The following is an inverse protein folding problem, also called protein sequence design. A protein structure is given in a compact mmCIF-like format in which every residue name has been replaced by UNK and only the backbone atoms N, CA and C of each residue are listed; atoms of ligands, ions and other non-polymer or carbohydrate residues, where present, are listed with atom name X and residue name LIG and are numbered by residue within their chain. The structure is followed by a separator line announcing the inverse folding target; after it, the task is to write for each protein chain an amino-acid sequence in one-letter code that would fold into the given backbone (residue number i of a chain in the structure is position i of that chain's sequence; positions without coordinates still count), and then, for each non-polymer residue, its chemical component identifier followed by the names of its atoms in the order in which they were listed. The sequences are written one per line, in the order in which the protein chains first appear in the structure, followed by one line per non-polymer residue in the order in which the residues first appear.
data_IF_020805813183
#
_entry.id   IF_020805813183
#
_cell.length_a   1.000
_cell.length_b   1.000
_cell.length_c   1.000
_cell.angle_alpha   90.00
_cell.angle_beta   90.00
_cell.angle_gamma   90.00
#
_symmetry.space_group_name_H-M   'P 1'
#
loop_
_entity.id
_entity.type
_entity.pdbx_description
1 polymer ?
#
# COMPACT_ATOMS: atom_id res chain seq x y z
N UNK A 1 -4.07 -24.62 -16.37
CA UNK A 1 -4.32 -25.95 -15.41
C UNK A 1 -3.29 -26.65 -14.92
N UNK A 2 -3.50 -26.56 -13.82
CA UNK A 2 -2.18 -26.92 -13.06
C UNK A 2 -2.27 -26.81 -11.65
N UNK A 3 -2.96 -26.91 -10.71
CA UNK A 3 -3.15 -27.40 -10.03
C UNK A 3 -2.81 -28.78 -9.07
N UNK A 4 -1.74 -28.66 -8.89
CA UNK A 4 -0.83 -30.13 -8.07
C UNK A 4 -1.47 -30.75 -6.70
N UNK A 5 -2.08 -31.46 -6.47
CA UNK A 5 -2.28 -31.82 -5.30
C UNK A 5 -1.35 -32.94 -4.95
N UNK A 6 -0.78 -31.85 -3.95
CA UNK A 6 0.31 -32.62 -2.90
C UNK A 6 -0.46 -33.36 -2.31
N UNK A 7 0.25 -34.28 -2.15
CA UNK A 7 -0.07 -35.64 -0.29
C UNK A 7 0.37 -34.49 0.75
N UNK A 8 -0.72 -34.60 1.62
CA UNK A 8 -0.25 -34.05 2.97
C UNK A 8 0.98 -33.92 3.76
N UNK A 9 1.83 -34.24 3.59
CA UNK A 9 3.31 -34.33 4.10
C UNK A 9 4.59 -34.05 3.17
N UNK A 10 3.71 -33.49 1.89
CA UNK A 10 5.13 -33.01 0.97
C UNK A 10 5.11 -31.38 1.15
N UNK A 11 6.51 -31.39 1.78
CA UNK A 11 6.90 -30.04 1.64
C UNK A 11 7.39 -29.54 0.01
N UNK A 12 6.80 -28.41 -0.25
CA UNK A 12 7.17 -27.86 -1.60
C UNK A 12 8.14 -27.22 -1.52
N UNK A 13 9.39 -27.18 -2.46
CA UNK A 13 10.42 -27.04 -2.68
C UNK A 13 10.37 -25.59 -2.15
N UNK A 14 11.48 -25.21 -1.23
CA UNK A 14 11.44 -23.96 -0.29
C UNK A 14 11.97 -22.92 -1.46
N UNK A 15 12.41 -23.19 -2.03
CA UNK A 15 13.89 -22.21 -3.55
C UNK A 15 12.32 -21.73 -4.63
N UNK A 16 11.57 -22.23 -4.80
CA UNK A 16 10.64 -22.24 -6.12
C UNK A 16 8.79 -21.16 -5.09
N UNK A 17 8.88 -21.61 -3.69
CA UNK A 17 7.34 -21.56 -3.59
C UNK A 17 7.81 -20.03 -2.53
N UNK A 18 6.79 -18.90 -2.28
CA UNK A 18 7.05 -18.34 -1.61
C UNK A 18 5.64 -18.30 -0.42
N UNK A 19 6.11 -17.99 1.06
CA UNK A 19 5.09 -18.52 2.01
C UNK A 19 3.67 -17.10 1.68
N UNK A 20 2.71 -17.14 1.98
CA UNK A 20 1.55 -16.44 2.05
C UNK A 20 1.39 -16.17 3.44
N UNK A 21 1.80 -14.91 3.92
CA UNK A 21 1.61 -14.96 5.45
C UNK A 21 0.06 -14.07 5.86
N UNK A 22 -0.77 -14.22 6.75
CA UNK A 22 -1.88 -13.49 6.56
C UNK A 22 -1.73 -13.13 8.33
N UNK A 23 -1.48 -11.73 8.71
CA UNK A 23 -1.56 -11.13 9.98
C UNK A 23 -0.39 -12.21 10.87
N UNK A 24 0.61 -12.63 9.91
CA UNK A 24 1.94 -13.65 10.51
C UNK A 24 1.71 -15.29 10.56
N UNK A 25 0.48 -15.45 10.07
CA UNK A 25 -0.27 -16.66 10.37
C UNK A 25 0.39 -17.19 8.68
N UNK A 26 1.00 -18.08 8.90
CA UNK A 26 0.66 -19.12 6.78
C UNK A 26 0.10 -19.53 6.96
N UNK A 27 -0.82 -19.49 5.30
CA UNK A 27 -1.88 -19.54 4.74
C UNK A 27 -1.92 -20.36 3.75
N UNK A 28 -0.58 -20.24 2.92
CA UNK A 28 -0.45 -20.88 1.81
C UNK A 28 1.09 -20.43 0.88
N UNK A 29 1.08 -21.35 0.28
CA UNK A 29 2.65 -20.79 -0.72
C UNK A 29 2.03 -20.45 -2.00
N UNK A 30 2.76 -19.28 -2.67
CA UNK A 30 2.55 -19.40 -4.12
C UNK A 30 3.83 -19.46 -4.79
N UNK A 31 3.89 -20.10 -6.10
CA UNK A 31 5.16 -19.99 -7.16
C UNK A 31 5.32 -18.95 -6.97
N UNK A 32 6.72 -18.25 -7.14
CA UNK A 32 7.60 -17.07 -7.12
C UNK A 32 6.72 -16.82 -8.96
N UNK A 33 6.69 -17.30 -10.16
CA UNK A 33 6.13 -16.97 -11.52
C UNK A 33 4.94 -16.35 -11.18
N UNK A 34 4.00 -16.82 -10.52
CA UNK A 34 2.43 -16.38 -10.40
C UNK A 34 2.42 -15.23 -9.10
N UNK A 35 2.96 -15.12 -8.39
CA UNK A 35 3.35 -14.41 -7.32
C UNK A 35 3.06 -12.67 -7.30
N UNK A 36 3.48 -12.18 -8.51
CA UNK A 36 3.53 -11.10 -8.92
C UNK A 36 1.79 -10.79 -9.07
N UNK A 37 1.18 -11.92 -9.91
CA UNK A 37 -0.05 -11.45 -10.41
C UNK A 37 -1.37 -11.72 -9.25
N UNK A 38 -0.64 -12.48 -8.48
CA UNK A 38 -1.18 -12.85 -6.93
C UNK A 38 -1.56 -11.33 -6.29
N UNK A 39 -0.47 -10.55 -6.16
CA UNK A 39 -0.23 -9.56 -5.43
C UNK A 39 -1.13 -8.53 -6.29
N UNK A 40 -1.23 -8.10 -8.15
CA UNK A 40 -1.68 -7.40 -8.08
C UNK A 40 -2.85 -8.16 -8.56
N UNK A 41 -3.54 -8.89 -8.56
CA UNK A 41 -4.66 -9.16 -8.26
C UNK A 41 -5.51 -9.01 -7.13
N UNK A 42 -4.58 -8.96 -5.95
CA UNK A 42 -5.32 -8.54 -4.40
C UNK A 42 -5.28 -7.05 -4.27
N UNK A 43 -4.54 -6.53 -5.25
CA UNK A 43 -4.45 -4.95 -5.22
C UNK A 43 -5.59 -4.72 -6.14
N UNK A 44 -6.07 -5.38 -7.37
CA UNK A 44 -7.48 -5.01 -7.70
C UNK A 44 -8.50 -5.22 -7.06
N UNK A 45 -8.66 -6.36 -6.24
CA UNK A 45 -9.56 -6.47 -5.45
C UNK A 45 -10.04 -5.33 -4.52
N UNK A 46 -8.65 -4.43 -3.57
CA UNK A 46 -8.47 -3.66 -2.94
C UNK A 46 -9.29 -2.88 -3.39
N UNK A 47 -8.59 -2.08 -4.80
CA UNK A 47 -9.14 -0.78 -5.03
C UNK A 47 -10.65 -0.87 -5.89
N UNK A 48 -11.35 -2.01 -6.13
CA UNK A 48 -12.38 -2.55 -6.53
C UNK A 48 -13.47 -2.15 -5.10
N UNK A 49 -13.05 -3.07 -3.65
CA UNK A 49 -13.80 -2.75 -2.98
C UNK A 49 -13.49 -1.14 -2.09
N UNK A 50 -12.70 -0.66 -2.07
CA UNK A 50 -12.51 0.74 -1.32
C UNK A 50 -13.15 1.69 -2.62
N UNK A 51 -13.85 1.47 -3.77
CA UNK A 51 -14.32 2.65 -4.51
C UNK A 51 -15.57 1.91 -4.21
N UNK A 52 -16.32 0.78 -4.01
CA UNK A 52 -17.41 0.45 -3.24
C UNK A 52 -17.84 0.83 -1.98
N UNK A 53 -17.22 1.08 -1.01
CA UNK A 53 -17.49 2.00 0.20
C UNK A 53 -17.08 3.60 0.39
N UNK A 54 -16.86 4.13 -0.81
CA UNK A 54 -16.35 5.15 -0.55
C UNK A 54 -15.35 6.07 0.32
N UNK A 55 -14.21 5.51 1.14
CA UNK A 55 -13.21 5.61 0.95
C UNK A 55 -12.13 6.44 0.02
N UNK A 56 -12.28 6.34 -0.97
CA UNK A 56 -10.82 6.98 -1.73
C UNK A 56 -11.69 8.19 -2.78
N UNK A 57 -13.21 7.99 -3.04
CA UNK A 57 -13.69 9.37 -4.46
C UNK A 57 -13.84 10.25 -3.61
N UNK A 58 -13.12 11.27 -4.29
CA UNK A 58 -13.77 13.19 -4.38
C UNK A 58 -15.03 13.01 -4.84
N UNK A 59 -15.88 11.85 -4.97
CA UNK A 59 -17.03 12.14 -6.09
C UNK A 59 -18.47 11.37 -4.73
N UNK A 60 -18.76 12.68 -4.87
CA UNK A 60 -20.31 12.07 -3.73
C UNK A 60 -20.47 11.06 -3.77
N UNK A 61 -20.62 10.32 -2.27
CA UNK A 61 -21.33 9.42 -1.94
C UNK A 61 -22.59 9.06 -2.52
N UNK A 62 -22.69 8.27 -3.60
CA UNK A 62 -23.80 7.63 -4.12
C UNK A 62 -24.71 7.44 -3.03
N UNK A 63 -25.71 7.88 -2.57
CA UNK A 63 -26.82 7.90 -1.62
C UNK A 63 -27.30 6.14 -1.71
N UNK A 64 -27.06 4.83 -2.57
CA UNK A 64 -27.94 4.11 -2.31
C UNK A 64 -27.19 2.51 -1.89
N UNK A 65 -26.22 2.62 -1.54
CA UNK A 65 -25.25 1.18 -1.11
C UNK A 65 -25.12 1.32 0.50
N UNK A 66 -26.28 0.69 1.18
CA UNK A 66 -26.23 -0.09 2.13
C UNK A 66 -24.63 0.16 3.20
N UNK A 67 -25.33 0.36 4.65
CA UNK A 67 -23.46 0.75 5.50
C UNK A 67 -22.67 -0.28 5.30
N UNK A 68 -21.40 0.40 4.31
CA UNK A 68 -20.29 -1.17 3.72
C UNK A 68 -19.96 -2.05 5.19
N UNK A 69 -19.93 -3.28 5.18
CA UNK A 69 -19.85 -4.00 5.96
C UNK A 69 -18.05 -3.70 6.86
N UNK A 70 -18.13 -4.11 7.87
CA UNK A 70 -16.83 -4.80 8.55
C UNK A 70 -15.54 -5.01 7.36
N UNK A 71 -15.84 -6.16 6.69
CA UNK A 71 -15.39 -6.59 5.61
C UNK A 71 -14.99 -6.08 4.71
N UNK A 72 -15.88 -5.60 3.85
CA UNK A 72 -15.30 -4.36 2.76
C UNK A 72 -14.51 -3.22 3.18
N UNK A 73 -14.51 -2.63 4.51
CA UNK A 73 -13.48 -1.39 4.97
C UNK A 73 -12.50 -2.35 5.49
N UNK A 74 -12.26 -3.85 5.99
CA UNK A 74 -10.73 -3.91 6.17
C UNK A 74 -10.31 -4.47 5.04
N UNK A 75 -10.71 -4.86 3.76
CA UNK A 75 -10.48 -5.16 2.47
C UNK A 75 -9.91 -4.05 1.88
N UNK A 76 -11.05 -2.67 1.86
CA UNK A 76 -10.45 -1.89 1.23
C UNK A 76 -8.57 -0.84 2.28
N UNK A 77 -8.85 -1.44 2.95
CA UNK A 77 -7.16 -0.71 3.77
C UNK A 77 -6.24 -2.01 3.99
N UNK A 78 -6.56 -3.34 3.07
CA UNK A 78 -5.36 -4.47 3.41
C UNK A 78 -4.28 -3.90 2.63
N UNK A 79 -2.85 -4.55 3.83
CA UNK A 79 -1.83 -4.11 3.42
C UNK A 79 -1.52 -5.35 2.46
N UNK A 80 -0.97 -5.63 1.54
CA UNK A 80 -0.49 -6.66 0.52
C UNK A 80 1.06 -5.66 0.21
N UNK A 81 1.72 -6.52 1.08
CA UNK A 81 3.39 -6.69 0.51
C UNK A 81 4.05 -7.64 0.09
N UNK A 82 4.50 -7.93 -1.31
CA UNK A 82 5.50 -8.68 -1.80
C UNK A 82 6.91 -8.49 -1.76
N UNK A 83 7.49 -8.96 -0.92
CA UNK A 83 9.20 -9.38 -1.02
C UNK A 83 9.71 -10.64 -1.67
N UNK A 84 9.88 -10.29 -2.96
CA UNK A 84 10.83 -11.53 -3.48
C UNK A 84 11.84 -11.49 -2.91
N UNK A 85 12.26 -12.97 -3.42
CA UNK A 85 14.07 -13.44 -2.80
C UNK A 85 14.90 -12.71 -3.27
N UNK A 86 15.68 -12.06 -2.58
CA UNK A 86 17.11 -11.23 -2.43
C UNK A 86 18.19 -11.83 -1.68
N UNK A 87 19.03 -11.92 -2.43
CA UNK A 87 20.89 -12.27 -1.56
C UNK A 87 20.85 -11.61 -0.75
N UNK A 88 20.98 -12.12 0.60
CA UNK A 88 20.89 -10.67 1.74
C UNK A 88 19.86 -10.31 2.12
N UNK A 89 18.69 -10.39 1.69
CA UNK A 89 17.21 -9.21 1.52
C UNK A 89 16.49 -9.68 2.72
N UNK A 90 15.87 -8.91 3.33
CA UNK A 90 14.44 -9.42 4.21
C UNK A 90 13.95 -10.66 3.10
N UNK A 91 13.24 -11.35 4.69
CA UNK A 91 12.68 -12.44 4.30
C UNK A 91 11.73 -12.60 3.16
N UNK A 92 11.50 -13.41 2.53
CA UNK A 92 10.80 -13.72 1.14
C UNK A 92 9.83 -13.84 1.19
N UNK A 93 8.49 -13.49 1.28
CA UNK A 93 7.03 -13.76 1.47
C UNK A 93 5.78 -12.82 0.54
N UNK A 94 4.67 -13.22 0.90
CA UNK A 94 3.85 -12.33 0.45
C UNK A 94 2.95 -12.29 1.97
N UNK A 95 2.98 -11.05 2.20
CA UNK A 95 2.46 -10.20 3.32
C UNK A 95 1.64 -9.67 3.38
N UNK A 96 -0.10 -10.36 3.86
CA UNK A 96 -1.02 -9.74 4.09
C UNK A 96 -1.02 -9.13 5.16
N UNK A 97 -1.83 -7.74 5.77
CA UNK A 97 -2.02 -7.57 7.20
C UNK A 97 -3.55 -6.63 6.77
N UNK A 98 -4.18 -7.15 8.20
CA UNK A 98 -6.01 -7.10 8.11
C UNK A 98 -6.39 -6.43 9.33
N UNK A 99 -5.02 -6.54 10.38
CA UNK A 99 -4.86 -5.83 12.00
C UNK A 99 -5.56 -4.69 11.55
N UNK A 100 -6.31 -4.32 12.66
CA UNK A 100 -6.84 -2.63 13.26
C UNK A 100 -4.97 -1.98 13.47
N UNK A 101 -5.09 -0.84 13.87
CA UNK A 101 -4.14 0.27 14.18
C UNK A 101 -2.92 0.10 13.21
N UNK A 102 -3.00 0.04 12.07
CA UNK A 102 -2.13 -0.11 11.02
C UNK A 102 -2.09 1.07 10.35
N UNK A 103 -0.81 1.97 10.31
CA UNK A 103 -0.51 3.08 9.33
C UNK A 103 -1.00 2.97 7.95
N UNK A 104 -1.61 3.97 7.33
CA UNK A 104 -2.16 3.84 5.75
C UNK A 104 -2.24 4.90 5.13
N UNK A 105 -2.04 5.13 3.88
CA UNK A 105 -1.87 6.71 3.21
C UNK A 105 -2.49 6.27 1.77
N UNK A 106 -2.87 7.13 1.39
CA UNK A 106 -3.59 7.11 0.00
C UNK A 106 -2.06 7.50 -1.09
N UNK A 107 -2.32 6.89 -1.91
CA UNK A 107 -1.67 6.98 -3.28
C UNK A 107 -2.37 6.75 -4.49
N UNK A 108 -1.80 7.01 -5.61
CA UNK A 108 -2.43 6.96 -6.77
C UNK A 108 -2.00 5.36 -7.53
N UNK A 109 -2.76 4.13 -7.50
CA UNK A 109 -2.41 3.44 -8.16
C UNK A 109 -2.35 3.45 -9.87
N UNK A 110 -1.01 3.54 -10.53
CA UNK A 110 -0.97 3.84 -11.62
C UNK A 110 -1.62 2.85 -13.00
N UNK A 111 -1.82 1.76 -12.65
CA UNK A 111 -2.15 0.72 -13.54
C UNK A 111 -3.56 0.69 -13.29
N UNK A 112 -4.66 1.27 -12.47
CA UNK A 112 -5.84 1.03 -11.85
C UNK A 112 -6.77 2.18 -12.33
N UNK A 113 -5.61 3.67 -12.16
CA UNK A 113 -6.09 4.68 -12.12
C UNK A 113 -7.00 5.47 -10.65
N UNK A 114 -7.03 4.64 -10.02
CA UNK A 114 -7.51 5.03 -8.78
C UNK A 114 -6.92 5.20 -7.54
N UNK A 115 -6.89 5.58 -6.17
CA UNK A 115 -6.44 5.74 -5.30
C UNK A 115 -6.59 4.53 -4.59
N UNK A 116 -5.10 4.19 -3.82
CA UNK A 116 -4.89 3.03 -3.21
C UNK A 116 -4.72 3.14 -1.90
N UNK A 117 -5.12 2.75 -1.25
CA UNK A 117 -4.57 2.77 0.67
C UNK A 117 -3.45 2.25 1.03
N UNK A 118 -2.02 2.18 1.07
CA UNK A 118 -0.76 1.69 1.14
C UNK A 118 -0.18 1.76 2.57
N UNK A 119 0.15 0.31 2.93
CA UNK A 119 1.50 0.08 4.02
C UNK A 119 2.43 0.52 4.21
N UNK A 120 3.45 0.80 5.21
CA UNK A 120 4.43 1.50 5.18
C UNK A 120 5.41 -0.09 4.72
N UNK A 121 5.09 -1.17 4.96
CA UNK A 121 5.80 -2.55 4.82
C UNK A 121 5.70 -2.58 3.08
N UNK A 122 4.19 -2.48 2.58
CA UNK A 122 4.27 -2.27 1.12
C UNK A 122 5.07 -1.27 0.41
N UNK A 123 5.27 -0.04 0.96
CA UNK A 123 6.13 1.11 0.39
C UNK A 123 7.49 0.42 0.05
N UNK A 124 8.10 -0.14 0.68
CA UNK A 124 9.56 -1.02 1.10
C UNK A 124 9.56 -1.66 -0.73
N UNK A 125 9.03 -2.18 -1.40
CA UNK A 125 9.16 -2.67 -2.59
C UNK A 125 8.48 -2.00 -3.84
N UNK A 126 7.55 -0.75 -3.40
CA UNK A 126 6.43 -0.50 -4.42
C UNK A 126 7.54 1.13 -4.87
N UNK A 127 7.46 1.18 -5.82
CA UNK A 127 8.27 2.29 -6.93
C UNK A 127 7.10 3.60 -6.30
N UNK A 128 7.20 4.57 -6.23
CA UNK A 128 6.33 5.50 -5.99
C UNK A 128 6.69 6.70 -6.32
N UNK A 129 6.14 7.12 -7.89
CA UNK A 129 6.23 8.37 -8.66
C UNK A 129 6.28 9.80 -7.25
N UNK A 130 7.16 10.88 -6.97
CA UNK A 130 6.35 11.99 -6.16
C UNK A 130 5.68 13.08 -7.10
N UNK A 131 5.93 13.03 -8.08
CA UNK A 131 5.01 14.02 -8.94
C UNK A 131 4.33 13.53 -10.12
N UNK A 132 3.46 13.75 -11.07
CA UNK A 132 3.10 13.51 -11.83
C UNK A 132 4.00 13.22 -13.15
N UNK A 133 4.74 14.36 -13.18
CA UNK A 133 6.11 14.10 -14.27
C UNK A 133 7.27 13.09 -13.52
N UNK A 134 7.22 13.23 -12.56
CA UNK A 134 8.32 11.81 -12.11
C UNK A 134 8.12 10.50 -12.98
N UNK A 135 6.44 10.16 -13.53
CA UNK A 135 5.99 8.99 -13.53
C UNK A 135 6.77 8.15 -15.02
N UNK A 136 7.49 7.40 -14.77
CA UNK A 136 7.39 6.36 -15.42
C UNK A 136 7.51 5.34 -15.92
N UNK A 137 6.33 4.76 -17.09
CA UNK A 137 5.90 3.71 -17.56
C UNK A 137 6.60 2.41 -17.36
N UNK A 138 6.40 1.40 -16.54
CA UNK A 138 7.05 0.05 -16.29
C UNK A 138 8.41 0.39 -15.77
N UNK A 139 8.11 1.90 -14.86
CA UNK A 139 9.50 1.48 -13.73
C UNK A 139 8.37 2.35 -12.40
N UNK A 140 7.81 3.02 -12.55
CA UNK A 140 6.91 3.63 -11.35
C UNK A 140 5.52 2.97 -11.41
N UNK A 141 5.19 2.35 -9.96
CA UNK A 141 3.86 1.89 -10.26
C UNK A 141 2.84 2.22 -9.42
N UNK A 142 3.01 3.44 -8.83
CA UNK A 142 2.30 4.71 -7.93
C UNK A 142 2.85 6.33 -8.37
N UNK A 143 1.69 6.69 -7.87
CA UNK A 143 2.20 8.22 -7.96
C UNK A 143 1.50 9.30 -6.64
N UNK A 144 2.26 9.96 -6.32
CA UNK A 144 1.77 10.53 -4.90
C UNK A 144 0.45 11.46 -5.47
N UNK A 145 -0.95 11.43 -4.73
CA UNK A 145 -1.67 12.51 -4.69
C UNK A 145 -1.33 13.79 -4.71
N UNK A 146 -0.70 14.37 -3.74
CA UNK A 146 0.24 15.53 -3.99
C UNK A 146 1.31 15.33 -3.23
N UNK A 147 2.45 16.22 -3.33
CA UNK A 147 3.85 15.99 -2.87
C UNK A 147 3.56 16.75 -1.29
N UNK A 148 2.65 17.46 -0.69
CA UNK A 148 2.49 17.65 -0.08
C UNK A 148 2.10 16.79 1.10
N UNK A 149 1.74 16.00 0.72
CA UNK A 149 0.86 14.79 1.88
C UNK A 149 2.05 13.91 2.32
N UNK A 150 3.28 14.33 2.47
CA UNK A 150 4.51 13.86 3.36
C UNK A 150 4.27 14.67 4.15
N UNK A 151 4.04 15.90 4.56
CA UNK A 151 3.92 16.89 5.90
C UNK A 151 3.31 16.85 6.56
N UNK A 152 3.66 17.01 7.97
CA UNK A 152 2.50 17.25 9.04
C UNK A 152 1.78 18.40 8.19
N UNK A 153 0.18 18.23 8.96
CA UNK A 153 -0.64 19.76 9.06
C UNK A 153 0.28 21.00 9.09
N UNK A 154 1.07 20.75 10.76
CA UNK A 154 1.56 21.88 11.47
C UNK A 154 2.64 22.79 9.57
N UNK A 155 3.42 21.49 9.37
CA UNK A 155 4.54 21.59 8.43
C UNK A 155 3.92 22.27 7.07
N UNK A 156 2.86 21.76 7.04
CA UNK A 156 1.87 22.39 5.38
C UNK A 156 2.01 23.55 5.64
N UNK A 157 1.50 24.12 6.71
CA UNK A 157 1.11 25.41 6.89
C UNK A 157 2.37 26.92 7.04
N UNK A 158 3.69 26.21 6.66
CA UNK A 158 4.60 27.08 6.72
C UNK A 158 4.73 27.24 5.20
N UNK A 159 4.67 28.55 4.95
CA UNK A 159 4.74 29.47 3.60
C UNK A 159 6.36 29.34 2.87
N UNK A 160 6.01 29.01 1.54
CA UNK A 160 7.42 28.15 0.77
C UNK A 160 8.48 27.38 1.76
N UNK A 161 7.91 26.60 2.15
CA UNK A 161 8.62 26.02 3.45
C UNK A 161 10.02 25.04 2.20
N UNK A 162 9.87 25.09 0.82
CA UNK A 162 11.57 24.58 -0.04
C UNK A 162 12.33 25.78 0.17
N UNK A 163 12.35 26.88 0.39
CA UNK A 163 12.62 27.83 0.13
C UNK A 163 13.68 28.14 1.38
N UNK A 164 13.10 27.93 2.77
CA UNK A 164 13.50 27.81 4.13
C UNK A 164 15.05 26.66 4.29
N UNK A 165 16.17 26.98 5.12
CA UNK A 165 17.19 25.46 5.25
C UNK A 165 15.67 24.54 6.19
N UNK A 166 16.24 23.42 6.04
CA UNK A 166 15.34 22.36 6.92
C UNK A 166 15.32 22.66 8.29
N UNK A 167 16.55 23.15 9.09
CA UNK A 167 16.14 23.33 10.28
C UNK A 167 15.60 24.46 11.00
N UNK A 168 15.31 25.64 9.95
CA UNK A 168 13.97 26.54 9.83
C UNK A 168 12.34 26.12 10.25
N UNK A 169 12.66 25.52 9.31
CA UNK A 169 10.71 24.51 8.96
C UNK A 169 10.68 23.92 10.21
N UNK A 170 11.31 23.12 10.97
CA UNK A 170 11.46 22.46 12.43
C UNK A 170 11.18 23.47 13.23
N UNK A 171 11.92 24.29 13.49
CA UNK A 171 12.00 25.11 14.62
C UNK A 171 10.25 26.13 14.43
N UNK A 172 9.68 26.48 13.22
CA UNK A 172 8.86 27.11 13.18
C UNK A 172 7.68 26.38 13.19
N UNK A 173 7.66 24.58 13.25
CA UNK A 173 6.80 23.97 13.99
C UNK A 173 6.29 23.41 14.99
N UNK A 174 7.47 24.23 15.79
CA UNK A 174 7.84 24.51 17.29
C UNK A 174 7.09 25.47 17.95
N UNK A 175 7.53 26.62 17.51
CA UNK A 175 6.93 27.68 17.55
C UNK A 175 5.29 27.90 17.26
N UNK A 176 4.98 27.62 16.09
CA UNK A 176 3.15 27.15 16.23
C UNK A 176 2.99 26.40 16.89
N UNK A 177 3.25 25.71 17.41
CA UNK A 177 2.32 24.76 18.91
C UNK A 177 2.46 26.00 20.23
N UNK A 178 3.30 26.88 20.30
CA UNK A 178 3.51 27.51 21.36
C UNK A 178 2.53 29.06 21.41
N UNK A 179 1.70 29.15 19.90
CA UNK A 179 1.70 30.37 19.94
C UNK A 179 0.01 30.32 20.53
N UNK A 180 -0.51 31.32 21.34
CA UNK A 180 -1.67 31.74 22.11
C UNK A 180 -2.68 32.08 21.14
#
# INVERSE_FOLDING_TARGET
AGAVLMPMAASLPINSYLPILMDAMLIGRVHLDQAQAVAAALRRFKVDTAAEVGITSDAEATEGAGAPTLLQRTLATLEVALILPQLGGSFAALYIASTAARFTRPVRNALLNATELIGPLEQTTLRVAYAPEDYRPGETSHVELDPTNIFSVVASLTPFCDFNQSPRNMYQCQMGKQTM
#
